data_IF_397066934500
#
_entry.id   IF_397066934500
#
_cell.length_a   1.000
_cell.length_b   1.000
_cell.length_c   1.000
_cell.angle_alpha   90.00
_cell.angle_beta   90.00
_cell.angle_gamma   90.00
#
_symmetry.space_group_name_H-M   'P 1'
#
loop_
_entity.id
_entity.type
_entity.pdbx_description
1 polymer ?
#
# COMPACT_ATOMS: atom_id res chain seq x y z
N UNK A 1 -19.14 -63.24 16.65
CA UNK A 1 -17.70 -62.49 17.26
C UNK A 1 -17.54 -61.70 16.36
N UNK A 2 -18.20 -60.11 16.03
CA UNK A 2 -18.67 -59.55 15.46
C UNK A 2 -17.47 -57.96 16.15
N UNK A 3 -16.39 -58.02 15.00
CA UNK A 3 -15.58 -56.64 15.61
C UNK A 3 -16.06 -55.44 14.70
N UNK A 4 -16.52 -54.16 15.20
CA UNK A 4 -17.07 -53.00 14.31
C UNK A 4 -15.84 -52.26 14.09
N UNK A 5 -14.96 -52.06 13.24
CA UNK A 5 -14.25 -50.84 13.44
C UNK A 5 -14.14 -49.81 13.99
N UNK A 6 -13.69 -48.73 14.61
CA UNK A 6 -14.16 -47.39 14.99
C UNK A 6 -13.82 -46.67 14.20
N UNK A 7 -14.75 -45.91 13.18
CA UNK A 7 -14.68 -44.83 11.93
C UNK A 7 -13.98 -43.67 13.17
N UNK A 8 -12.75 -43.70 12.72
CA UNK A 8 -12.76 -42.19 13.21
C UNK A 8 -12.78 -40.87 12.55
N UNK A 9 -13.86 -39.84 13.19
CA UNK A 9 -14.25 -38.57 12.31
C UNK A 9 -13.12 -37.47 12.76
N UNK A 10 -12.59 -37.32 11.61
CA UNK A 10 -11.55 -36.11 11.66
C UNK A 10 -12.13 -35.04 12.06
N UNK A 11 -12.23 -34.19 12.86
CA UNK A 11 -12.24 -32.79 13.57
C UNK A 11 -12.71 -32.07 12.10
N UNK A 12 -13.34 -31.66 11.90
CA UNK A 12 -13.51 -30.74 11.05
C UNK A 12 -13.39 -29.36 11.94
N UNK A 13 -12.20 -28.93 10.84
CA UNK A 13 -11.51 -27.32 11.59
C UNK A 13 -12.48 -26.38 11.51
N UNK A 14 -13.24 -25.75 13.14
CA UNK A 14 -14.08 -24.96 13.12
C UNK A 14 -13.85 -23.78 12.43
N UNK A 15 -13.80 -22.96 11.63
CA UNK A 15 -13.36 -21.77 11.04
C UNK A 15 -13.96 -20.97 12.12
N UNK A 16 -12.96 -19.70 11.51
CA UNK A 16 -13.40 -18.89 13.15
C UNK A 16 -14.77 -18.30 12.94
N UNK A 17 -15.45 -17.93 14.08
CA UNK A 17 -17.12 -17.59 14.09
C UNK A 17 -17.29 -16.24 13.46
N UNK A 18 -16.01 -15.94 13.28
CA UNK A 18 -16.18 -14.65 11.71
C UNK A 18 -16.05 -14.73 10.75
N UNK A 19 -15.23 -15.68 10.46
CA UNK A 19 -15.39 -16.39 8.54
C UNK A 19 -16.76 -17.07 8.19
N UNK A 20 -17.01 -17.64 9.37
CA UNK A 20 -18.77 -18.31 9.29
C UNK A 20 -19.84 -16.72 9.04
N UNK A 21 -19.73 -16.37 9.65
CA UNK A 21 -20.34 -14.82 9.47
C UNK A 21 -19.93 -14.12 8.00
N UNK A 22 -18.54 -14.02 7.70
CA UNK A 22 -18.37 -13.66 6.69
C UNK A 22 -18.98 -13.96 4.93
N UNK A 23 -19.03 -15.77 5.45
CA UNK A 23 -19.09 -16.81 4.37
C UNK A 23 -20.64 -16.20 4.07
N UNK A 24 -21.26 -16.55 5.45
CA UNK A 24 -23.38 -16.13 5.36
C UNK A 24 -23.84 -14.75 4.74
N UNK A 25 -22.98 -13.84 4.87
CA UNK A 25 -23.20 -12.62 4.46
C UNK A 25 -22.76 -12.48 2.99
N UNK A 26 -21.60 -13.20 2.65
CA UNK A 26 -21.34 -13.24 1.34
C UNK A 26 -22.71 -14.24 0.38
N UNK A 27 -22.37 -15.12 0.68
CA UNK A 27 -23.31 -15.77 0.33
C UNK A 27 -25.03 -15.36 -0.14
N UNK A 28 -25.78 -14.78 0.94
CA UNK A 28 -26.76 -13.87 0.64
C UNK A 28 -26.85 -13.10 0.02
N UNK A 29 -25.57 -12.18 -0.54
CA UNK A 29 -26.04 -11.14 -2.02
C UNK A 29 -26.38 -11.69 -2.56
N UNK A 30 -27.05 -10.80 -3.46
CA UNK A 30 -27.77 -10.47 -4.93
C UNK A 30 -26.49 -10.60 -6.29
N UNK A 31 -26.30 -11.25 -7.13
CA UNK A 31 -25.41 -11.70 -8.08
C UNK A 31 -24.40 -10.36 -8.03
N UNK A 32 -25.00 -9.53 -8.44
CA UNK A 32 -24.38 -8.25 -8.55
C UNK A 32 -23.46 -7.56 -7.75
N UNK A 33 -24.32 -7.29 -6.35
CA UNK A 33 -23.50 -6.74 -5.19
C UNK A 33 -22.31 -8.08 -4.96
N UNK A 34 -22.62 -9.24 -5.34
CA UNK A 34 -21.79 -10.26 -4.83
C UNK A 34 -20.64 -10.62 -5.73
N UNK A 35 -20.71 -9.90 -7.20
CA UNK A 35 -19.20 -9.52 -8.12
C UNK A 35 -18.98 -8.37 -7.87
N UNK A 36 -19.21 -7.12 -7.45
CA UNK A 36 -18.68 -6.13 -7.28
C UNK A 36 -17.88 -6.33 -5.72
N UNK A 37 -18.62 -6.69 -4.73
CA UNK A 37 -17.69 -6.67 -3.59
C UNK A 37 -16.72 -7.89 -3.73
N UNK A 38 -16.80 -8.43 -4.22
CA UNK A 38 -15.66 -9.89 -4.92
C UNK A 38 -14.56 -9.04 -5.74
N UNK A 39 -14.79 -8.46 -6.49
CA UNK A 39 -14.05 -7.51 -7.57
C UNK A 39 -13.57 -6.56 -6.38
N UNK A 40 -13.96 -5.75 -5.57
CA UNK A 40 -12.98 -4.60 -4.63
C UNK A 40 -12.33 -5.37 -3.75
N UNK A 41 -12.64 -6.68 -3.17
CA UNK A 41 -11.99 -7.06 -2.26
C UNK A 41 -10.44 -7.75 -2.73
N UNK A 42 -10.83 -8.32 -4.25
CA UNK A 42 -9.55 -8.66 -4.91
C UNK A 42 -8.59 -7.41 -5.47
N UNK A 43 -9.30 -6.58 -5.97
CA UNK A 43 -8.50 -5.56 -5.82
C UNK A 43 -7.56 -4.58 -4.61
N UNK A 44 -8.75 -5.02 -3.60
CA UNK A 44 -7.88 -4.35 -2.34
C UNK A 44 -6.56 -5.57 -1.77
N UNK A 45 -7.06 -6.79 -1.93
CA UNK A 45 -5.99 -7.44 -1.65
C UNK A 45 -4.80 -7.28 -2.97
N UNK A 46 -4.91 -7.33 -3.95
CA UNK A 46 -4.10 -7.69 -5.43
C UNK A 46 -3.24 -5.67 -4.72
N UNK A 47 -3.72 -4.48 -3.87
CA UNK A 47 -3.23 -3.37 -3.98
C UNK A 47 -1.77 -3.45 -2.65
N UNK A 48 -2.58 -4.25 -1.80
CA UNK A 48 -1.72 -4.25 -0.49
C UNK A 48 -0.93 -5.64 -0.94
N UNK A 49 -0.59 -6.44 -1.91
CA UNK A 49 0.34 -7.34 -2.35
C UNK A 49 1.31 -6.19 -3.45
N UNK A 50 0.60 -5.82 -4.12
CA UNK A 50 1.46 -4.88 -4.87
C UNK A 50 2.45 -3.75 -4.00
N UNK A 51 1.41 -3.25 -2.67
CA UNK A 51 2.31 -2.40 -1.83
C UNK A 51 3.94 -3.09 -1.05
N UNK A 52 2.93 -4.41 -0.67
CA UNK A 52 4.27 -4.88 0.31
C UNK A 52 5.47 -5.22 -1.00
N UNK A 53 5.60 -5.98 -2.45
CA UNK A 53 6.53 -6.23 -2.81
C UNK A 53 6.99 -5.02 -3.45
N UNK A 54 6.76 -4.05 -3.56
CA UNK A 54 7.19 -2.47 -3.94
C UNK A 54 7.65 -1.67 -3.07
N UNK A 55 7.59 -2.17 -1.62
CA UNK A 55 7.51 -0.76 -0.48
C UNK A 55 8.83 -0.74 -0.29
N UNK A 56 9.93 -0.62 -0.54
CA UNK A 56 11.30 -0.79 -1.00
C UNK A 56 11.51 0.32 -1.96
N UNK A 57 10.73 0.05 -3.18
CA UNK A 57 11.48 1.44 -3.89
C UNK A 57 10.45 2.28 -3.47
N UNK A 58 11.12 3.58 -3.03
CA UNK A 58 9.77 4.87 -3.13
C UNK A 58 10.77 5.91 -3.80
N UNK A 59 10.51 6.15 -5.05
CA UNK A 59 10.93 7.45 -5.67
C UNK A 59 9.55 8.23 -5.41
N UNK A 60 9.50 9.31 -5.21
CA UNK A 60 8.55 10.22 -4.63
C UNK A 60 9.21 11.72 -4.94
N UNK A 61 7.86 12.08 -5.51
CA UNK A 61 8.19 13.69 -6.39
C UNK A 61 8.70 14.65 -5.62
N UNK A 62 8.15 14.66 -4.31
CA UNK A 62 8.74 15.95 -3.40
C UNK A 62 10.33 15.14 -2.94
N UNK A 63 11.01 14.19 -3.54
CA UNK A 63 12.25 14.00 -3.52
C UNK A 63 13.29 15.36 -4.31
N UNK A 64 12.22 15.67 -5.30
CA UNK A 64 12.88 16.87 -5.78
C UNK A 64 13.39 17.80 -5.08
N UNK A 65 12.12 18.77 -4.60
CA UNK A 65 11.74 19.70 -3.82
C UNK A 65 12.66 19.47 -2.85
N UNK A 66 12.91 18.30 -2.18
CA UNK A 66 13.91 17.99 -1.13
C UNK A 66 15.66 18.46 -1.46
N UNK A 67 15.74 18.00 -2.67
CA UNK A 67 17.48 18.11 -3.07
C UNK A 67 17.42 19.84 -3.61
N UNK A 68 16.30 19.81 -4.18
CA UNK A 68 16.53 22.16 -4.56
C UNK A 68 16.42 22.32 -2.73
N UNK A 69 15.95 21.91 -1.62
CA UNK A 69 15.88 22.74 -0.56
C UNK A 69 17.40 22.59 0.36
N UNK A 70 18.02 21.22 -0.32
CA UNK A 70 19.44 20.89 0.42
C UNK A 70 20.21 21.90 -0.05
N UNK A 71 20.33 21.43 -1.55
CA UNK A 71 21.23 22.44 -2.18
C UNK A 71 20.92 23.71 -2.21
N UNK A 72 20.21 24.44 -2.22
CA UNK A 72 20.02 25.74 -1.89
C UNK A 72 20.79 26.19 -0.07
N UNK A 73 19.75 25.87 0.62
CA UNK A 73 20.90 25.39 1.73
C UNK A 73 22.39 25.64 1.56
N UNK A 74 23.18 25.01 1.34
CA UNK A 74 24.67 24.78 0.95
C UNK A 74 25.11 25.65 -0.03
N UNK A 75 24.30 26.61 -0.87
CA UNK A 75 24.62 27.57 -1.00
C UNK A 75 24.72 27.44 -2.68
N UNK A 76 24.74 26.31 -3.45
CA UNK A 76 24.79 25.75 -4.74
C UNK A 76 23.72 26.30 -5.34
N UNK A 77 22.26 26.44 -4.76
CA UNK A 77 20.97 26.88 -5.37
C UNK A 77 20.32 26.17 -6.00
N UNK A 78 18.95 26.76 -6.60
CA UNK A 78 18.21 25.71 -6.79
C UNK A 78 18.78 24.61 -7.85
N UNK A 79 19.32 23.77 -7.23
CA UNK A 79 19.59 22.48 -8.71
C UNK A 79 19.56 20.98 -8.13
N UNK A 80 19.20 20.15 -8.90
CA UNK A 80 18.76 18.58 -8.39
C UNK A 80 20.15 17.94 -7.88
N UNK A 81 21.36 18.06 -8.07
CA UNK A 81 22.77 17.68 -7.56
C UNK A 81 23.66 18.87 -7.48
N UNK A 82 24.33 18.63 -6.84
CA UNK A 82 25.59 19.32 -6.78
C UNK A 82 26.50 19.54 -8.07
N UNK A 83 26.77 21.09 -8.36
CA UNK A 83 27.32 20.92 -9.70
C UNK A 83 26.22 21.14 -10.80
N UNK A 84 25.16 20.93 -10.94
CA UNK A 84 23.89 20.80 -12.10
C UNK A 84 23.81 22.21 -12.02
N UNK A 85 22.80 22.06 -13.14
CA UNK A 85 22.46 23.03 -13.97
C UNK A 85 21.42 23.67 -13.23
N UNK A 86 21.30 25.15 -12.80
CA UNK A 86 20.25 26.12 -12.19
C UNK A 86 18.99 25.64 -12.33
N UNK A 87 17.59 25.22 -11.77
CA UNK A 87 16.34 25.66 -12.01
C UNK A 87 15.77 26.83 -11.60
N UNK A 88 15.13 27.41 -12.76
CA UNK A 88 14.26 28.43 -11.83
C UNK A 88 12.52 27.94 -11.24
N UNK A 89 12.24 27.46 -11.96
CA UNK A 89 10.59 27.04 -12.42
C UNK A 89 10.30 25.44 -11.53
N UNK A 90 9.63 25.33 -10.62
CA UNK A 90 9.09 24.05 -9.09
C UNK A 90 7.73 24.19 -9.19
N UNK A 91 7.20 23.14 -9.11
CA UNK A 91 5.51 23.12 -8.76
C UNK A 91 5.39 23.88 -7.38
N UNK A 92 6.07 23.78 -6.01
CA UNK A 92 6.35 24.06 -4.91
C UNK A 92 6.93 24.97 -4.27
N UNK A 93 7.34 26.46 -4.93
CA UNK A 93 8.44 27.14 -4.34
C UNK A 93 8.25 27.45 -2.84
N UNK A 94 6.80 28.16 -2.16
CA UNK A 94 7.15 28.52 -0.62
C UNK A 94 7.61 27.58 -0.19
N UNK A 95 7.34 26.07 -0.17
CA UNK A 95 7.76 24.50 0.37
C UNK A 95 8.99 24.52 0.11
N UNK A 96 9.78 24.22 -0.73
CA UNK A 96 11.04 24.32 -1.00
C UNK A 96 12.04 25.01 -0.15
N UNK A 97 11.50 26.51 0.12
CA UNK A 97 11.92 27.69 0.50
C UNK A 97 11.98 26.88 1.94
N UNK A 98 10.41 26.18 2.79
CA UNK A 98 10.62 26.33 4.56
C UNK A 98 11.57 25.32 4.26
N UNK A 99 11.38 24.23 3.97
CA UNK A 99 12.55 23.03 3.84
C UNK A 99 13.74 23.52 3.89
N UNK A 100 14.64 24.37 3.16
CA UNK A 100 15.86 24.52 3.36
C UNK A 100 16.26 25.80 4.15
N UNK A 101 15.07 26.33 4.74
CA UNK A 101 15.59 27.54 5.56
C UNK A 101 15.35 26.74 7.39
N UNK A 102 15.04 25.88 7.44
CA UNK A 102 14.75 24.68 8.50
C UNK A 102 16.13 23.89 9.02
N UNK A 103 16.96 23.79 8.04
CA UNK A 103 18.68 23.21 8.60
C UNK A 103 19.26 24.66 9.09
#
# INVERSE_FOLDING_TARGET
MSTASPTQSFPRRALSPLLNRLAAAWAGMDGTTRLHTTVLAGLMVGSLAHYLVFITYFIEDAGISFAYARNWAEGEGFVTFAGGERVEGFSNPLWTWICGRST
#
